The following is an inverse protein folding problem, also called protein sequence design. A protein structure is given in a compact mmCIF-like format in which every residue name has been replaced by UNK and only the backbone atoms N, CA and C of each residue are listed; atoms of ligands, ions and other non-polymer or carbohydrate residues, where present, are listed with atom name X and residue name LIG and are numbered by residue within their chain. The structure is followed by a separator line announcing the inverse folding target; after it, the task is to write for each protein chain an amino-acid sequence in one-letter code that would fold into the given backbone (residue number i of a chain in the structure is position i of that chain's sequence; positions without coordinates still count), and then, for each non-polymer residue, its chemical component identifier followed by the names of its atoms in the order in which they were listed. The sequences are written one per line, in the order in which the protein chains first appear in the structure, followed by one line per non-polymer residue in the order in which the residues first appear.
data_IF_680490239180
#
_entry.id   IF_680490239180
#
_cell.length_a   1.000
_cell.length_b   1.000
_cell.length_c   1.000
_cell.angle_alpha   90.00
_cell.angle_beta   90.00
_cell.angle_gamma   90.00
#
_symmetry.space_group_name_H-M   'P 1'
#
loop_
_entity.id
_entity.type
_entity.pdbx_description
1 polymer ?
#
# COMPACT_ATOMS: atom_id res chain seq x y z
N UNK A 1 -21.42 3.91 11.85
CA UNK A 1 -20.23 3.55 10.74
C UNK A 1 -19.29 2.88 12.35
N UNK A 2 -19.33 1.66 11.18
CA UNK A 2 -17.69 0.80 12.23
C UNK A 2 -17.52 0.08 10.92
N UNK A 3 -16.65 -0.87 10.97
CA UNK A 3 -15.89 -1.85 10.17
C UNK A 3 -16.24 -3.04 9.73
N UNK A 4 -16.17 -3.42 8.41
CA UNK A 4 -16.95 -4.76 8.21
C UNK A 4 -16.17 -5.49 8.74
N UNK A 5 -16.09 -7.21 8.44
CA UNK A 5 -15.94 -8.39 9.04
C UNK A 5 -14.63 -8.31 8.49
N UNK A 6 -13.49 -8.60 8.84
CA UNK A 6 -11.97 -9.46 8.36
C UNK A 6 -10.89 -8.30 8.20
N UNK A 7 -11.70 -6.66 8.32
CA UNK A 7 -10.98 -5.29 8.50
C UNK A 7 -10.62 -5.16 10.24
N UNK A 8 -9.35 -4.81 9.98
CA UNK A 8 -8.58 -4.44 11.22
C UNK A 8 -8.85 -3.22 12.34
N UNK A 9 -9.89 -3.65 13.12
CA UNK A 9 -9.76 -2.28 14.07
C UNK A 9 -8.89 -1.82 14.93
N UNK A 10 -7.84 -1.40 15.06
CA UNK A 10 -6.91 -0.89 16.16
C UNK A 10 -7.32 -0.41 17.51
N UNK A 11 -8.31 0.46 17.35
CA UNK A 11 -8.99 1.28 18.66
C UNK A 11 -9.46 -0.12 19.33
N UNK A 12 -10.18 -0.80 18.69
CA UNK A 12 -10.54 -1.90 19.54
C UNK A 12 -9.65 -3.35 19.64
N UNK A 13 -8.61 -3.19 19.06
CA UNK A 13 -7.58 -4.22 19.74
C UNK A 13 -6.88 -3.72 20.84
N UNK A 14 -6.33 -2.57 20.68
CA UNK A 14 -5.84 -1.95 21.62
C UNK A 14 -6.74 -2.15 22.87
N UNK A 15 -8.09 -0.98 23.32
CA UNK A 15 -8.90 -1.93 24.16
C UNK A 15 -8.82 -2.93 25.06
N UNK A 16 -9.14 -4.14 23.81
CA UNK A 16 -9.53 -5.16 24.59
C UNK A 16 -7.90 -5.83 24.98
N UNK A 17 -6.60 -5.23 24.28
CA UNK A 17 -5.52 -5.41 25.29
C UNK A 17 -5.16 -5.16 26.89
N UNK A 18 -5.75 -3.72 27.01
CA UNK A 18 -6.48 -3.05 27.67
C UNK A 18 -6.75 -3.73 28.91
N UNK A 19 -8.20 -4.27 28.68
CA UNK A 19 -9.43 -5.04 29.06
C UNK A 19 -8.85 -6.57 29.63
N UNK A 20 -7.93 -7.06 28.65
CA UNK A 20 -7.08 -8.23 28.97
C UNK A 20 -6.19 -8.09 30.45
N UNK A 21 -5.29 -6.97 30.25
CA UNK A 21 -4.77 -6.92 31.38
C UNK A 21 -5.28 -6.34 32.53
N UNK A 22 -6.42 -5.71 32.47
CA UNK A 22 -7.19 -5.60 33.85
C UNK A 22 -7.94 -7.00 34.24
N UNK A 23 -7.90 -7.59 33.60
CA UNK A 23 -8.73 -8.82 33.94
C UNK A 23 -8.82 -9.83 32.73
N UNK A 24 -7.06 -10.73 33.62
CA UNK A 24 -6.58 -11.50 32.90
C UNK A 24 -7.32 -13.14 32.82
N UNK A 25 -8.47 -13.52 33.02
CA UNK A 25 -9.34 -14.41 32.73
C UNK A 25 -10.73 -13.88 31.70
N UNK A 26 -10.86 -12.79 31.52
CA UNK A 26 -12.03 -12.20 30.98
C UNK A 26 -11.93 -12.63 29.61
N UNK A 27 -12.88 -13.23 28.84
CA UNK A 27 -13.13 -13.92 27.19
C UNK A 27 -13.45 -11.90 26.93
N UNK A 28 -13.45 -11.45 25.96
CA UNK A 28 -13.42 -10.21 25.54
C UNK A 28 -13.35 -10.59 23.81
N UNK A 29 -14.09 -9.56 23.50
CA UNK A 29 -13.88 -9.13 21.65
C UNK A 29 -14.66 -8.09 21.43
N UNK A 30 -13.54 -6.43 21.61
CA UNK A 30 -14.07 -5.17 21.20
C UNK A 30 -14.39 -4.49 20.11
N UNK A 31 -15.19 -4.05 19.17
CA UNK A 31 -14.64 -3.20 18.20
C UNK A 31 -15.64 -2.17 18.77
N UNK A 32 -15.18 -0.95 17.45
CA UNK A 32 -15.35 0.48 17.53
C UNK A 32 -16.17 0.50 16.56
N UNK A 33 -17.02 1.79 16.46
CA UNK A 33 -17.85 2.78 16.08
C UNK A 33 -18.23 3.88 16.20
N UNK A 34 -18.62 4.68 14.59
CA UNK A 34 -19.07 6.29 14.73
C UNK A 34 -20.05 6.44 14.74
N UNK A 35 -21.02 7.14 15.98
CA UNK A 35 -22.38 7.65 15.12
C UNK A 35 -22.66 8.92 14.93
N UNK A 36 -23.00 9.41 13.83
CA UNK A 36 -23.42 10.27 13.33
C UNK A 36 -24.64 10.78 13.78
N UNK A 37 -25.14 11.85 14.53
CA UNK A 37 -26.68 12.47 14.95
C UNK A 37 -26.90 13.93 14.06
N UNK A 38 -27.79 13.49 12.97
CA UNK A 38 -28.44 14.70 11.97
C UNK A 38 -29.32 15.21 12.83
N UNK A 39 -29.60 16.64 13.47
CA UNK A 39 -30.89 16.95 14.14
C UNK A 39 -31.53 17.95 12.84
N UNK A 40 -31.33 18.20 11.91
CA UNK A 40 -32.02 19.23 10.99
C UNK A 40 -31.31 18.68 9.86
N UNK A 41 -31.75 17.65 9.14
CA UNK A 41 -31.64 17.42 7.62
C UNK A 41 -32.48 17.58 6.95
N UNK A 42 -32.31 18.48 5.71
CA UNK A 42 -33.72 18.82 5.18
C UNK A 42 -34.41 17.49 4.35
N UNK A 43 -35.81 17.73 4.17
CA UNK A 43 -36.17 16.62 3.74
C UNK A 43 -35.82 15.91 1.86
N UNK A 44 -35.85 14.97 1.61
CA UNK A 44 -35.27 14.20 0.48
C UNK A 44 -33.61 14.06 0.30
N UNK A 45 -32.84 14.54 1.32
CA UNK A 45 -31.64 14.43 1.25
C UNK A 45 -30.97 12.31 1.14
N UNK A 46 -30.92 12.26 -0.07
CA UNK A 46 -30.28 10.73 -0.23
C UNK A 46 -29.23 10.20 1.06
N UNK A 47 -29.76 9.55 1.52
CA UNK A 47 -29.07 9.19 2.71
C UNK A 47 -27.81 8.25 2.05
N UNK A 48 -27.70 7.51 1.00
CA UNK A 48 -26.72 7.21 0.49
C UNK A 48 -25.15 7.68 0.04
N UNK A 49 -25.76 8.83 -0.79
CA UNK A 49 -25.03 10.00 -0.80
C UNK A 49 -24.28 10.60 0.27
N UNK A 50 -24.90 10.86 1.28
CA UNK A 50 -24.73 11.07 2.98
C UNK A 50 -23.67 9.90 3.21
N UNK A 51 -23.87 9.26 3.77
CA UNK A 51 -23.16 8.33 4.30
C UNK A 51 -22.00 7.81 4.01
N UNK A 52 -22.08 7.83 1.94
CA UNK A 52 -20.24 7.90 0.80
C UNK A 52 -19.84 8.81 1.58
N UNK A 53 -20.25 10.29 1.59
CA UNK A 53 -19.43 10.82 2.53
C UNK A 53 -18.79 11.05 3.38
N UNK A 54 -19.30 9.84 5.03
CA UNK A 54 -18.79 9.95 5.80
C UNK A 54 -18.23 9.06 6.20
N UNK A 55 -17.62 7.93 5.33
CA UNK A 55 -17.20 6.71 5.87
C UNK A 55 -16.67 6.10 4.43
N UNK A 56 -15.50 5.27 4.80
CA UNK A 56 -14.47 4.75 3.78
C UNK A 56 -15.37 3.26 3.63
N UNK A 57 -15.87 3.25 2.15
CA UNK A 57 -17.28 1.87 1.51
C UNK A 57 -15.97 0.73 1.08
N UNK A 58 -14.96 0.90 0.92
CA UNK A 58 -14.32 -0.43 1.36
C UNK A 58 -13.75 -0.93 2.36
N UNK A 59 -13.94 0.12 3.08
CA UNK A 59 -13.40 -0.94 5.06
C UNK A 59 -14.46 -0.76 6.08
N UNK A 60 -15.27 -0.01 5.81
CA UNK A 60 -16.17 0.22 6.58
C UNK A 60 -17.59 -0.02 6.40
N UNK A 61 -18.85 -0.39 6.87
CA UNK A 61 -20.00 -0.17 6.60
C UNK A 61 -20.81 0.97 7.70
N UNK A 62 -22.05 1.13 6.93
CA UNK A 62 -23.29 2.50 7.68
C UNK A 62 -24.64 1.35 8.06
N UNK A 63 -24.93 1.91 8.81
CA UNK A 63 -26.81 1.53 9.00
C UNK A 63 -27.20 3.08 9.27
N UNK A 64 -28.85 3.02 9.06
CA UNK A 64 -29.10 4.18 8.99
C UNK A 64 -30.73 3.75 9.90
N UNK A 65 -30.83 4.64 10.81
CA UNK A 65 -31.58 4.57 11.86
C UNK A 65 -32.38 5.97 11.49
N UNK A 66 -33.92 5.98 11.94
CA UNK A 66 -34.59 7.39 11.62
C UNK A 66 -35.21 7.71 12.77
N UNK A 67 -35.81 8.95 13.40
CA UNK A 67 -36.40 9.43 14.45
C UNK A 67 -37.67 8.57 14.55
N UNK A 68 -38.47 8.12 13.92
CA UNK A 68 -39.18 7.35 13.90
C UNK A 68 -38.89 5.74 14.44
N UNK A 69 -37.78 5.28 14.33
CA UNK A 69 -37.36 3.92 14.61
C UNK A 69 -37.02 3.87 15.91
N UNK A 70 -36.14 4.84 15.51
CA UNK A 70 -35.35 4.94 17.68
C UNK A 70 -37.03 5.41 18.71
N UNK A 71 -37.91 6.20 17.99
CA UNK A 71 -38.82 6.35 18.82
C UNK A 71 -39.99 5.02 19.35
N UNK A 72 -40.47 4.14 18.11
CA UNK A 72 -40.54 3.35 18.36
C UNK A 72 -39.83 1.83 18.50
N UNK A 73 -38.62 1.50 19.19
CA UNK A 73 -38.44 0.99 19.74
C UNK A 73 -37.61 -0.02 18.32
N UNK A 74 -37.68 0.28 17.43
CA UNK A 74 -37.42 -0.32 15.70
C UNK A 74 -36.34 -0.35 15.24
N UNK A 75 -35.17 -0.01 16.29
CA UNK A 75 -33.47 0.72 15.68
C UNK A 75 -32.77 0.13 15.10
N UNK A 76 -32.16 0.06 14.19
CA UNK A 76 -31.38 -0.69 13.97
C UNK A 76 -29.37 -0.42 14.43
N UNK A 77 -29.06 -1.53 14.61
CA UNK A 77 -27.76 -1.00 15.47
C UNK A 77 -26.65 -2.08 15.10
N UNK A 78 -25.24 -1.66 15.16
CA UNK A 78 -23.88 -2.04 14.44
C UNK A 78 -24.06 -3.40 15.35
N UNK A 79 -24.11 -4.51 14.89
CA UNK A 79 -23.27 -5.56 15.88
C UNK A 79 -21.69 -5.76 15.70
N UNK A 80 -21.12 -6.91 16.75
CA UNK A 80 -20.03 -6.89 16.35
C UNK A 80 -19.69 -7.41 14.67
N UNK A 81 -18.79 -7.33 14.39
CA UNK A 81 -18.47 -7.85 12.73
C UNK A 81 -17.89 -8.91 12.89
N UNK A 82 -18.99 -9.96 13.18
CA UNK A 82 -18.07 -11.34 12.93
C UNK A 82 -16.85 -11.93 11.85
N UNK A 83 -16.63 -12.01 12.40
CA UNK A 83 -15.21 -12.64 10.93
C UNK A 83 -15.57 -14.29 10.57
N UNK A 84 -15.69 -14.09 9.16
CA UNK A 84 -16.07 -15.72 8.69
C UNK A 84 -14.94 -16.53 9.55
N UNK A 85 -15.48 -18.26 9.66
CA UNK A 85 -14.75 -18.82 9.63
C UNK A 85 -13.74 -19.38 8.36
N UNK A 86 -12.24 -18.84 8.80
CA UNK A 86 -11.41 -19.52 7.64
C UNK A 86 -11.37 -20.39 8.07
N UNK A 87 -11.62 -21.44 6.65
CA UNK A 87 -11.43 -22.48 6.18
C UNK A 87 -9.94 -22.71 5.60
N UNK A 88 -9.16 -23.48 5.62
CA UNK A 88 -7.73 -23.87 5.25
C UNK A 88 -7.64 -24.87 4.31
N UNK A 89 -7.23 -24.32 3.23
CA UNK A 89 -7.00 -24.86 1.91
C UNK A 89 -5.81 -25.57 1.74
N UNK A 90 -5.09 -26.72 0.94
CA UNK A 90 -4.25 -27.10 0.69
C UNK A 90 -3.79 -25.95 -0.48
N UNK A 91 -2.70 -25.55 -0.99
CA UNK A 91 -2.61 -24.72 -2.00
C UNK A 91 -3.31 -25.23 -3.17
N UNK A 92 -3.94 -24.51 -4.35
CA UNK A 92 -4.06 -25.20 -5.68
C UNK A 92 -2.91 -25.62 -6.65
N UNK A 93 -2.99 -27.06 -7.62
CA UNK A 93 -2.11 -27.05 -8.29
C UNK A 93 -2.41 -26.26 -9.44
N UNK A 94 -1.65 -25.14 -9.84
CA UNK A 94 -2.25 -24.29 -11.42
C UNK A 94 -1.73 -25.40 -12.58
N UNK A 95 -2.28 -26.00 -13.28
CA UNK A 95 -2.04 -26.68 -14.98
C UNK A 95 -1.19 -25.28 -15.56
N UNK A 96 -0.14 -25.04 -16.00
CA UNK A 96 0.54 -24.40 -16.98
C UNK A 96 0.47 -24.77 -18.38
N UNK A 97 -0.13 -25.72 -18.94
CA UNK A 97 0.11 -26.70 -20.12
C UNK A 97 -0.99 -26.33 -20.96
N UNK A 98 -1.63 -25.07 -21.18
CA UNK A 98 -2.48 -24.72 -21.52
C UNK A 98 -1.69 -23.93 -22.44
N UNK A 99 -3.14 -23.38 -23.34
CA UNK A 99 -3.01 -22.14 -24.81
C UNK A 99 -3.01 -21.03 -24.50
N UNK A 100 -2.32 -19.94 -24.99
CA UNK A 100 -1.84 -19.04 -24.78
C UNK A 100 -3.15 -17.92 -24.20
N UNK A 101 -4.15 -18.23 -25.35
CA UNK A 101 -5.50 -17.50 -24.66
C UNK A 101 -5.72 -17.63 -22.73
N UNK A 102 -5.42 -19.08 -22.70
CA UNK A 102 -5.74 -19.80 -21.42
C UNK A 102 -4.91 -19.30 -20.08
N UNK A 103 -3.29 -19.07 -21.05
CA UNK A 103 -2.53 -18.42 -19.50
C UNK A 103 -3.33 -16.62 -19.23
N UNK A 104 -3.44 -16.30 -20.47
CA UNK A 104 -3.67 -14.79 -19.91
C UNK A 104 -5.39 -14.75 -19.55
N UNK A 105 -5.99 -15.55 -19.76
CA UNK A 105 -6.96 -15.95 -18.79
C UNK A 105 -6.98 -16.10 -16.84
N UNK A 106 -5.87 -16.98 -17.32
CA UNK A 106 -5.28 -17.90 -15.74
C UNK A 106 -4.98 -16.54 -14.89
N UNK A 107 -4.16 -15.21 -15.54
CA UNK A 107 -3.63 -14.01 -15.10
C UNK A 107 -4.37 -12.88 -14.43
N UNK A 108 -5.48 -12.98 -15.58
CA UNK A 108 -6.48 -11.78 -15.19
C UNK A 108 -7.47 -12.55 -14.33
N UNK A 109 -8.09 -14.02 -14.49
CA UNK A 109 -8.77 -14.36 -12.88
C UNK A 109 -8.29 -14.43 -11.67
N UNK A 110 -7.16 -14.67 -11.73
CA UNK A 110 -5.83 -15.00 -10.63
C UNK A 110 -5.82 -13.38 -9.78
N UNK A 111 -5.82 -11.97 -10.68
CA UNK A 111 -5.67 -11.01 -10.52
C UNK A 111 -4.09 -11.00 -10.98
N UNK A 112 -3.31 -11.28 -11.30
CA UNK A 112 -1.86 -11.43 -11.19
C UNK A 112 -0.89 -10.32 -12.27
N UNK A 113 -1.44 -10.06 -13.09
CA UNK A 113 -0.92 -9.00 -13.63
C UNK A 113 -0.06 -9.10 -14.49
N UNK A 114 0.14 -10.49 -14.89
CA UNK A 114 1.45 -11.30 -15.54
C UNK A 114 0.94 -11.36 -17.21
N UNK A 115 1.86 -10.65 -17.79
CA UNK A 115 1.50 -10.45 -19.42
C UNK A 115 2.22 -12.61 -19.98
N UNK A 116 1.70 -12.27 -21.50
CA UNK A 116 2.05 -13.85 -22.10
C UNK A 116 3.04 -14.17 -22.04
N UNK A 117 4.34 -13.47 -21.99
CA UNK A 117 5.92 -13.74 -21.97
C UNK A 117 6.31 -14.06 -20.88
N UNK A 118 5.61 -13.34 -19.78
CA UNK A 118 5.91 -13.98 -17.74
C UNK A 118 4.89 -15.34 -18.40
N UNK A 119 3.88 -15.47 -18.18
CA UNK A 119 3.41 -16.41 -18.08
C UNK A 119 3.75 -17.83 -18.89
N UNK A 120 4.08 -17.87 -19.97
CA UNK A 120 4.86 -18.67 -20.73
C UNK A 120 6.37 -18.82 -19.92
N UNK A 121 6.99 -17.62 -19.62
CA UNK A 121 8.34 -17.73 -18.84
C UNK A 121 8.49 -18.70 -17.80
N UNK A 122 7.28 -18.85 -16.93
CA UNK A 122 6.64 -19.20 -16.18
C UNK A 122 6.56 -20.68 -16.36
N UNK A 123 5.29 -21.37 -16.89
CA UNK A 123 5.52 -22.38 -17.36
C UNK A 123 6.84 -23.11 -18.18
N UNK A 124 7.60 -22.45 -18.90
CA UNK A 124 8.91 -22.92 -19.37
C UNK A 124 9.97 -23.36 -18.04
N UNK A 125 9.64 -22.82 -17.04
CA UNK A 125 10.57 -22.43 -15.85
C UNK A 125 9.48 -24.39 -15.36
N UNK A 126 8.77 -24.88 -15.29
CA UNK A 126 8.21 -25.83 -14.79
C UNK A 126 8.22 -27.20 -16.13
N UNK A 127 8.73 -27.00 -16.99
CA UNK A 127 9.01 -27.83 -18.25
C UNK A 127 10.55 -28.41 -18.20
N UNK A 128 11.37 -27.48 -17.15
CA UNK A 128 12.93 -27.49 -17.27
C UNK A 128 12.92 -28.83 -16.45
N UNK A 129 13.77 -29.89 -16.64
CA UNK A 129 14.29 -31.35 -16.56
C UNK A 129 14.69 -31.15 -14.92
N UNK A 130 15.80 -30.38 -14.42
CA UNK A 130 16.21 -30.06 -13.47
C UNK A 130 15.79 -29.54 -12.66
N UNK A 131 14.78 -28.45 -12.98
CA UNK A 131 13.81 -27.98 -11.90
C UNK A 131 12.73 -29.20 -11.48
N UNK A 132 12.05 -29.94 -12.33
CA UNK A 132 10.80 -31.12 -12.08
C UNK A 132 11.88 -31.93 -11.40
N UNK A 133 13.11 -32.31 -11.14
CA UNK A 133 13.83 -33.46 -10.66
C UNK A 133 14.11 -32.57 -9.27
N UNK A 134 14.57 -31.73 -9.01
CA UNK A 134 14.31 -30.68 -7.71
C UNK A 134 13.52 -30.79 -7.04
N UNK A 135 12.02 -30.33 -7.57
CA UNK A 135 10.90 -30.58 -6.88
C UNK A 135 9.98 -31.56 -6.17
N UNK A 136 10.54 -32.79 -7.08
CA UNK A 136 10.68 -34.34 -6.78
C UNK A 136 10.93 -34.45 -5.74
N UNK A 137 12.46 -34.12 -5.56
CA UNK A 137 12.94 -34.79 -4.68
C UNK A 137 12.60 -34.18 -3.24
N UNK A 138 12.01 -33.32 -3.46
CA UNK A 138 10.83 -32.57 -2.10
C UNK A 138 9.83 -32.73 -1.95
N UNK A 139 9.18 -33.26 -2.88
CA UNK A 139 7.85 -34.07 -2.62
C UNK A 139 6.59 -33.23 -3.24
N UNK A 140 7.11 -31.81 -3.68
CA UNK A 140 6.48 -31.28 -4.47
C UNK A 140 5.83 -31.23 -6.01
N UNK A 141 4.70 -30.55 -6.33
CA UNK A 141 4.25 -30.63 -7.87
C UNK A 141 5.69 -30.48 -8.67
N UNK A 142 5.66 -31.64 -9.30
CA UNK A 142 7.03 -31.65 -10.41
C UNK A 142 7.27 -30.55 -11.32
N UNK A 143 5.68 -30.61 -12.07
CA UNK A 143 5.65 -29.84 -13.71
C UNK A 143 4.70 -28.56 -13.62
N UNK A 144 4.10 -27.94 -12.51
CA UNK A 144 3.08 -27.36 -12.17
C UNK A 144 3.37 -26.29 -10.67
N UNK A 145 3.21 -25.09 -10.89
CA UNK A 145 3.27 -24.21 -9.47
C UNK A 145 2.22 -24.18 -9.10
N UNK A 146 1.98 -24.14 -7.40
CA UNK A 146 0.82 -23.80 -6.94
C UNK A 146 0.53 -22.52 -7.17
N UNK A 147 -0.80 -22.30 -6.41
CA UNK A 147 -1.39 -21.03 -6.78
C UNK A 147 -0.48 -19.93 -5.77
N UNK A 148 0.12 -21.11 -4.43
CA UNK A 148 1.05 -19.88 -3.80
C UNK A 148 2.48 -19.10 -4.54
N UNK A 149 2.65 -20.20 -5.08
CA UNK A 149 3.76 -19.48 -6.09
C UNK A 149 3.78 -18.90 -7.33
N UNK A 150 2.44 -19.10 -8.13
CA UNK A 150 2.14 -18.29 -8.97
C UNK A 150 2.39 -16.84 -8.48
N UNK A 151 1.23 -16.48 -7.67
CA UNK A 151 1.39 -15.51 -6.84
C UNK A 151 2.94 -14.50 -6.36
N UNK A 152 3.36 -15.59 -5.71
CA UNK A 152 4.53 -14.86 -5.34
C UNK A 152 5.60 -14.33 -6.59
N UNK A 153 5.76 -15.30 -7.53
CA UNK A 153 5.95 -14.65 -8.95
C UNK A 153 5.48 -13.65 -9.50
N UNK A 154 4.22 -13.42 -9.45
CA UNK A 154 3.41 -12.27 -9.89
C UNK A 154 3.74 -11.12 -9.24
N UNK A 155 3.82 -11.41 -7.71
CA UNK A 155 3.89 -9.62 -7.16
C UNK A 155 5.50 -9.66 -7.36
N UNK A 156 6.63 -10.43 -6.95
CA UNK A 156 7.81 -9.87 -7.03
C UNK A 156 8.31 -9.74 -8.41
N UNK A 157 7.55 -9.80 -9.77
CA UNK A 157 7.35 -9.65 -11.27
C UNK A 157 7.28 -8.13 -11.61
N UNK A 158 6.06 -7.50 -10.53
CA UNK A 158 5.18 -6.20 -10.37
C UNK A 158 6.49 -5.31 -11.06
N UNK A 159 5.34 -4.22 -11.54
CA UNK A 159 5.89 -3.14 -11.90
C UNK A 159 7.26 -2.42 -11.01
N UNK A 160 6.04 -2.81 -9.90
CA UNK A 160 6.47 -1.85 -8.21
C UNK A 160 7.55 -2.19 -7.60
N UNK A 161 7.43 -3.92 -7.48
CA UNK A 161 9.07 -4.43 -7.34
C UNK A 161 10.11 -4.59 -7.84
N UNK A 162 9.94 -4.92 -9.68
CA UNK A 162 11.43 -4.97 -10.11
C UNK A 162 11.70 -4.14 -11.16
N UNK A 163 10.95 -3.00 -10.93
CA UNK A 163 11.08 -1.60 -11.24
C UNK A 163 11.88 -1.51 -13.13
N UNK A 164 10.77 -2.53 -13.88
CA UNK A 164 11.13 -2.68 -14.94
C UNK A 164 11.24 -1.67 -15.92
N UNK A 165 10.54 -0.29 -15.67
CA UNK A 165 10.90 0.73 -16.56
C UNK A 165 11.90 1.42 -16.36
N UNK A 166 12.57 1.84 -14.74
CA UNK A 166 13.98 1.61 -14.48
C UNK A 166 14.93 1.23 -14.64
N UNK A 167 14.60 -0.18 -15.11
CA UNK A 167 15.59 -1.16 -16.25
C UNK A 167 15.62 -1.14 -17.27
N UNK A 168 14.85 -0.72 -17.85
CA UNK A 168 14.60 -0.65 -19.51
C UNK A 168 15.82 0.09 -20.67
N UNK A 169 15.66 -0.70 -21.64
CA UNK A 169 16.55 0.61 -22.39
C UNK A 169 15.56 1.01 -23.26
N UNK A 170 15.52 2.45 -22.88
CA UNK A 170 14.36 3.64 -23.20
C UNK A 170 15.63 4.25 -24.86
N UNK A 171 14.81 3.73 -26.01
CA UNK A 171 14.92 4.95 -26.94
C UNK A 171 14.15 5.96 -27.07
N UNK A 172 14.65 7.24 -27.04
CA UNK A 172 14.01 8.74 -26.55
C UNK A 172 14.18 9.87 -27.85
N UNK A 173 13.27 10.68 -28.07
CA UNK A 173 13.43 11.20 -29.49
C UNK A 173 12.84 12.64 -28.58
N UNK A 174 13.54 13.63 -28.23
CA UNK A 174 12.97 14.95 -27.92
C UNK A 174 12.48 15.93 -29.04
N UNK A 175 11.50 16.22 -29.40
CA UNK A 175 10.90 17.16 -30.44
C UNK A 175 11.08 18.09 -29.93
N UNK A 176 11.56 18.91 -29.12
CA UNK A 176 12.16 20.42 -28.77
C UNK A 176 13.60 20.66 -28.84
N UNK A 177 14.36 19.61 -28.89
CA UNK A 177 15.66 19.84 -29.08
C UNK A 177 16.41 18.89 -30.41
N UNK A 178 15.22 18.00 -31.05
CA UNK A 178 15.74 16.78 -31.60
C UNK A 178 17.01 15.92 -31.04
N UNK A 179 16.90 15.85 -29.96
CA UNK A 179 18.07 14.99 -29.26
C UNK A 179 17.36 13.72 -29.47
N UNK A 180 18.04 12.73 -30.32
CA UNK A 180 17.73 11.02 -30.48
C UNK A 180 18.81 10.62 -29.75
N UNK A 181 18.23 9.75 -28.44
CA UNK A 181 18.93 8.85 -27.24
C UNK A 181 18.67 7.96 -27.30
N UNK A 182 19.33 6.71 -26.78
CA UNK A 182 19.23 5.30 -26.34
C UNK A 182 19.66 5.73 -25.10
N UNK A 183 18.70 5.59 -23.49
CA UNK A 183 19.47 5.41 -22.30
C UNK A 183 19.22 4.20 -22.33
N UNK A 184 19.97 3.38 -21.38
CA UNK A 184 20.37 1.95 -20.97
C UNK A 184 20.26 1.80 -19.62
N UNK A 185 18.70 1.80 -19.06
CA UNK A 185 18.44 1.92 -17.59
C UNK A 185 18.58 3.03 -17.22
N UNK A 186 17.48 3.56 -16.91
CA UNK A 186 17.17 5.05 -16.13
C UNK A 186 18.04 5.15 -14.85
N UNK A 187 17.67 3.75 -14.22
CA UNK A 187 18.24 3.84 -12.68
C UNK A 187 20.20 3.41 -13.10
N UNK A 188 20.39 2.71 -13.75
CA UNK A 188 21.86 2.94 -13.88
C UNK A 188 22.58 4.45 -14.80
N UNK A 189 21.73 4.75 -14.99
CA UNK A 189 22.65 6.06 -16.41
C UNK A 189 22.65 7.01 -15.33
N UNK A 190 21.01 6.93 -14.32
CA UNK A 190 20.95 8.87 -14.42
C UNK A 190 21.23 8.34 -12.70
N UNK A 191 20.84 7.31 -12.26
CA UNK A 191 20.88 7.67 -10.58
C UNK A 191 22.05 6.63 -9.87
N UNK A 192 22.62 5.73 -10.13
CA UNK A 192 23.89 5.06 -9.71
C UNK A 192 25.14 5.58 -10.64
N UNK A 193 25.07 5.43 -11.88
CA UNK A 193 26.74 6.21 -12.29
C UNK A 193 26.80 7.56 -11.61
N UNK A 194 26.26 8.65 -11.48
CA UNK A 194 26.55 9.33 -10.68
C UNK A 194 26.70 9.58 -9.12
N UNK A 195 26.14 8.62 -8.61
CA UNK A 195 26.55 7.96 -7.46
C UNK A 195 28.06 7.44 -6.95
N UNK A 196 28.01 6.33 -8.44
CA UNK A 196 29.24 5.54 -8.02
C UNK A 196 30.57 6.72 -8.56
N UNK A 197 30.18 7.83 -9.85
CA UNK A 197 31.42 8.77 -9.44
C UNK A 197 31.89 9.12 -8.96
N UNK A 198 30.84 10.01 -7.88
CA UNK A 198 30.88 10.88 -6.90
C UNK A 198 31.73 9.65 -5.77
N UNK A 199 31.39 9.12 -5.14
CA UNK A 199 32.09 7.60 -4.33
C UNK A 199 33.46 7.34 -4.72
N UNK A 200 34.24 7.99 -5.80
CA UNK A 200 35.56 7.94 -6.19
C UNK A 200 36.20 9.32 -5.40
N UNK A 201 35.42 10.31 -5.00
CA UNK A 201 36.13 11.42 -4.80
C UNK A 201 35.60 11.88 -3.36
N UNK A 202 34.96 10.89 -2.86
CA UNK A 202 34.43 10.85 -1.10
C UNK A 202 34.47 9.79 -0.30
N UNK A 203 34.57 9.28 0.79
CA UNK A 203 34.82 8.14 1.61
C UNK A 203 33.66 8.69 2.53
N UNK A 204 32.76 9.24 2.82
CA UNK A 204 31.52 8.93 3.23
C UNK A 204 30.69 8.60 2.96
N UNK A 205 30.60 7.87 1.16
CA UNK A 205 29.63 7.05 1.46
C UNK A 205 29.84 5.64 1.79
N UNK A 206 29.03 5.34 2.98
CA UNK A 206 28.98 3.90 3.30
C UNK A 206 28.10 2.71 2.82
N UNK A 207 27.30 3.34 2.33
CA UNK A 207 26.57 2.35 1.95
C UNK A 207 25.29 2.90 0.73
N UNK A 208 25.68 2.56 -0.67
CA UNK A 208 24.32 3.16 -1.61
C UNK A 208 24.07 2.00 -2.47
N UNK A 209 22.41 1.86 -2.89
CA UNK A 209 22.18 0.65 -3.44
C UNK A 209 22.08 -0.92 -3.70
N UNK A 210 22.20 -1.35 -1.62
CA UNK A 210 22.30 -2.43 -1.33
C UNK A 210 21.68 -2.98 -0.24
N UNK A 211 21.16 -2.42 0.06
CA UNK A 211 20.47 -2.49 1.33
C UNK A 211 18.97 -1.17 1.25
N UNK A 212 18.18 -1.20 2.30
CA UNK A 212 16.85 -0.45 2.60
C UNK A 212 16.67 0.77 2.94
N UNK A 213 18.41 1.46 3.00
CA UNK A 213 18.40 2.44 2.70
C UNK A 213 19.59 3.17 2.46
N UNK A 214 20.17 4.10 1.89
CA UNK A 214 21.35 4.85 1.70
C UNK A 214 21.77 5.32 3.27
N UNK A 215 23.21 5.05 3.20
CA UNK A 215 23.87 5.05 4.30
C UNK A 215 25.15 6.15 4.13
N UNK A 216 25.25 7.23 4.84
CA UNK A 216 26.88 8.32 4.75
C UNK A 216 27.50 8.34 6.00
N UNK A 217 28.29 8.44 6.05
CA UNK A 217 29.09 8.71 7.15
C UNK A 217 29.13 10.46 7.72
N UNK A 218 28.16 10.79 9.25
CA UNK A 218 28.46 11.88 9.71
C UNK A 218 29.72 12.32 10.51
N UNK A 219 30.32 11.71 11.15
CA UNK A 219 31.35 11.84 11.96
C UNK A 219 32.29 10.16 12.58
N UNK A 220 33.18 10.23 13.35
CA UNK A 220 33.84 8.83 13.59
C UNK A 220 33.24 8.12 14.30
N UNK A 221 31.75 8.67 14.94
CA UNK A 221 31.04 7.76 15.86
C UNK A 221 29.61 7.70 15.09
N UNK A 222 29.40 8.70 13.84
CA UNK A 222 27.79 8.15 13.97
C UNK A 222 27.74 8.49 12.13
N UNK A 223 26.81 7.53 11.50
CA UNK A 223 26.44 7.67 10.38
C UNK A 223 25.20 7.78 9.80
N UNK A 224 24.77 8.37 9.15
CA UNK A 224 22.97 8.64 9.10
C UNK A 224 22.60 7.92 7.68
N UNK A 225 21.72 7.44 8.47
CA UNK A 225 20.55 6.55 7.14
C UNK A 225 19.63 7.70 6.68
N UNK A 226 19.26 7.27 5.21
CA UNK A 226 18.19 8.26 4.39
C UNK A 226 17.43 7.34 3.62
N UNK A 227 16.22 7.34 3.56
CA UNK A 227 15.37 6.57 2.71
C UNK A 227 13.88 7.37 2.57
N UNK A 228 13.40 7.80 1.07
CA UNK A 228 12.46 8.32 0.84
C UNK A 228 11.77 7.61 -0.02
N UNK A 229 9.83 7.09 0.37
CA UNK A 229 9.03 5.96 -0.16
C UNK A 229 7.87 6.94 -0.70
N UNK A 230 7.06 6.26 -1.34
CA UNK A 230 5.44 7.11 -1.64
C UNK A 230 4.69 5.71 -1.15
N UNK A 231 3.13 6.36 -0.69
CA UNK A 231 2.28 5.45 -1.26
C UNK A 231 0.76 5.65 -1.11
N UNK A 232 1.16 6.69 -2.87
CA UNK A 232 0.02 7.10 -3.44
C UNK A 232 -0.94 6.41 -3.99
N UNK A 233 -1.33 5.35 -4.78
CA UNK A 233 -2.19 4.77 -4.74
C UNK A 233 -3.13 4.17 -3.43
N UNK A 234 -2.54 3.73 -2.50
CA UNK A 234 -3.63 3.29 -1.46
C UNK A 234 -3.97 4.40 -0.16
N UNK A 235 -3.39 5.52 -0.85
CA UNK A 235 -3.40 7.11 -0.10
C UNK A 235 -4.82 7.36 -1.30
N UNK A 236 -4.96 7.14 -2.25
CA UNK A 236 -6.07 7.39 -3.30
C UNK A 236 -7.59 7.00 -2.48
N UNK A 237 -7.23 5.51 -1.96
CA UNK A 237 -8.18 4.47 -1.91
C UNK A 237 -8.53 4.71 -0.09
N UNK A 238 -7.67 4.72 0.18
CA UNK A 238 -8.30 4.89 2.03
C UNK A 238 -6.73 5.49 2.59
N UNK A 239 -7.41 7.01 2.24
CA UNK A 239 -6.37 8.40 2.37
C UNK A 239 -5.38 7.72 4.14
N UNK A 240 -6.36 7.53 5.16
CA UNK A 240 -5.98 7.23 6.37
C UNK A 240 -5.05 6.20 6.78
N UNK A 241 -5.13 5.06 6.30
CA UNK A 241 -5.10 3.65 6.09
C UNK A 241 -3.67 3.87 5.49
N UNK A 242 -3.39 4.75 3.88
CA UNK A 242 -2.34 4.14 3.21
C UNK A 242 -1.39 5.19 3.32
N UNK A 243 -1.69 6.47 3.92
CA UNK A 243 -0.43 7.50 4.65
C UNK A 243 -0.21 6.69 6.01
N UNK A 244 -0.66 5.80 7.09
CA UNK A 244 -0.22 5.63 8.16
C UNK A 244 0.44 4.67 7.95
N UNK A 245 0.30 3.56 6.83
CA UNK A 245 0.78 2.17 6.61
C UNK A 245 2.55 2.81 5.35
N UNK A 246 2.53 3.62 5.09
CA UNK A 246 3.41 4.73 4.45
C UNK A 246 4.39 5.34 4.99
N UNK A 247 4.24 6.17 6.86
CA UNK A 247 5.10 6.56 7.01
C UNK A 247 5.99 5.29 8.30
N UNK A 248 5.09 4.54 8.48
CA UNK A 248 5.49 3.55 9.06
C UNK A 248 6.50 2.03 8.61
N UNK A 249 6.40 2.35 7.17
CA UNK A 249 6.94 1.48 6.07
C UNK A 249 8.27 2.00 6.42
N UNK A 250 8.33 3.61 5.65
CA UNK A 250 10.29 4.42 5.55
C UNK A 250 10.55 4.04 6.61
N UNK A 251 9.79 4.06 8.39
CA UNK A 251 10.38 3.82 9.53
C UNK A 251 10.85 2.55 9.58
N UNK A 252 10.75 1.59 9.07
CA UNK A 252 10.84 -0.08 9.16
C UNK A 252 11.88 0.07 8.35
N UNK A 253 12.00 0.30 6.84
CA UNK A 253 13.54 0.17 6.33
C UNK A 253 14.53 0.57 7.08
N UNK A 254 14.48 1.83 7.34
CA UNK A 254 15.61 2.40 8.18
C UNK A 254 15.91 1.64 9.93
N UNK A 255 14.83 0.93 10.65
CA UNK A 255 15.16 0.03 11.24
C UNK A 255 15.90 -1.32 10.50
N UNK A 256 15.97 -1.62 9.26
CA UNK A 256 15.98 -2.82 9.25
C UNK A 256 17.47 -2.36 8.01
N UNK A 257 18.10 -1.38 8.37
CA UNK A 257 19.27 -0.99 7.49
C UNK A 257 20.64 -1.51 8.50
N UNK A 258 21.39 -2.47 7.50
CA UNK A 258 22.49 -3.16 8.04
C UNK A 258 22.49 -4.11 9.62
N UNK A 259 22.67 -3.98 10.54
CA UNK A 259 22.50 -4.54 11.65
C UNK A 259 21.21 -3.82 12.59
N UNK A 260 20.65 -2.29 11.88
CA UNK A 260 20.04 -2.02 12.59
C UNK A 260 20.18 -0.41 12.89
N UNK A 261 19.84 0.73 12.60
CA UNK A 261 20.03 1.61 12.44
C UNK A 261 18.62 2.46 13.57
N UNK A 262 18.53 3.39 13.86
CA UNK A 262 17.89 4.16 14.97
C UNK A 262 16.92 5.41 14.19
N UNK A 263 15.42 5.43 13.87
CA UNK A 263 14.81 6.34 13.29
C UNK A 263 15.00 7.60 14.23
N UNK A 264 15.15 9.01 13.85
CA UNK A 264 15.62 10.26 14.43
C UNK A 264 14.21 11.11 13.81
N UNK A 265 13.94 11.04 12.79
CA UNK A 265 13.72 12.36 12.39
C UNK A 265 12.91 11.49 10.67
N UNK A 266 10.98 12.53 10.64
CA UNK A 266 10.50 12.35 9.24
C UNK A 266 10.59 13.51 8.38
N UNK A 267 10.40 13.34 7.29
CA UNK A 267 9.88 14.66 6.44
C UNK A 267 8.64 14.11 5.43
N UNK A 268 7.83 14.95 4.88
CA UNK A 268 6.93 14.89 4.09
C UNK A 268 6.80 15.62 2.90
N UNK A 269 6.56 15.14 1.96
CA UNK A 269 5.76 16.21 0.54
C UNK A 269 4.61 15.47 0.48
N UNK A 270 3.36 16.27 0.38
CA UNK A 270 2.07 16.29 -0.12
C UNK A 270 1.45 16.87 -1.33
N UNK A 271 1.32 16.18 -2.54
CA UNK A 271 0.61 16.76 -3.36
C UNK A 271 -1.36 16.24 -3.61
N UNK A 272 -2.06 17.35 -3.38
CA UNK A 272 -2.94 17.24 -3.49
C UNK A 272 -3.59 17.43 -4.40
N UNK A 273 -5.13 17.61 -4.89
CA UNK A 273 -6.10 18.49 -6.03
C UNK A 273 -7.05 19.45 -4.73
N UNK A 274 -6.76 20.68 -5.26
CA UNK A 274 -7.51 21.73 -4.35
C UNK A 274 -8.44 21.27 -3.34
N UNK A 275 -8.11 21.84 -2.03
CA UNK A 275 -9.24 21.34 -1.46
C UNK A 275 -10.79 21.49 -1.18
N UNK A 276 -10.91 22.81 -1.47
CA UNK A 276 -12.07 23.66 -2.40
C UNK A 276 -12.62 23.31 -3.69
N UNK A 277 -12.20 22.12 -4.57
CA UNK A 277 -12.83 21.83 -5.11
C UNK A 277 -13.96 21.53 -5.46
N UNK A 278 -14.76 22.52 -6.66
CA UNK A 278 -15.85 22.30 -6.99
C UNK A 278 -16.84 22.19 -7.99
N UNK A 279 -15.64 21.58 -8.89
CA UNK A 279 -16.30 20.23 -10.29
C UNK A 279 -16.15 18.69 -9.92
N UNK A 280 -16.56 18.41 -10.87
CA UNK A 280 -17.56 17.35 -10.42
C UNK A 280 -16.56 16.15 -10.51
N UNK A 281 -16.60 15.11 -9.80
CA UNK A 281 -15.53 13.92 -9.59
C UNK A 281 -16.14 12.86 -9.60
N UNK A 282 -15.26 11.58 -10.46
CA UNK A 282 -15.90 10.48 -10.74
C UNK A 282 -16.04 10.11 -9.23
N UNK A 283 -17.24 8.76 -9.08
CA UNK A 283 -18.23 8.57 -8.39
C UNK A 283 -17.20 7.81 -6.92
N UNK A 284 -16.33 7.09 -7.98
CA UNK A 284 -15.22 6.46 -7.32
C UNK A 284 -14.11 6.72 -6.32
N UNK A 285 -13.87 8.44 -6.82
CA UNK A 285 -12.97 9.29 -5.89
C UNK A 285 -13.31 10.27 -4.53
N UNK A 286 -12.70 10.14 -3.85
CA UNK A 286 -13.00 11.05 -2.75
C UNK A 286 -12.68 12.12 -2.91
N UNK A 287 -13.51 13.48 -2.70
CA UNK A 287 -13.19 14.91 -2.90
C UNK A 287 -11.71 15.07 -2.04
N UNK A 288 -10.78 15.98 -2.78
CA UNK A 288 -9.34 16.19 -2.48
C UNK A 288 -9.39 16.38 -0.97
N UNK A 289 -10.56 17.43 -0.18
CA UNK A 289 -10.31 17.14 1.51
C UNK A 289 -10.30 16.12 2.21
N UNK A 290 -11.20 15.39 1.72
CA UNK A 290 -11.32 14.13 2.54
C UNK A 290 -9.80 13.52 2.11
N UNK A 291 -8.80 13.47 0.71
CA UNK A 291 -7.45 13.28 0.88
C UNK A 291 -7.23 13.28 1.99
N UNK A 292 -6.41 15.02 1.56
CA UNK A 292 -5.73 15.58 2.35
C UNK A 292 -6.00 15.25 4.12
N UNK A 293 -6.92 15.66 4.56
CA UNK A 293 -7.47 15.70 6.02
C UNK A 293 -7.05 13.89 6.48
N UNK A 294 -7.08 12.93 5.52
CA UNK A 294 -7.11 11.49 5.93
C UNK A 294 -5.19 11.43 5.81
N UNK A 295 -4.79 11.73 4.83
CA UNK A 295 -3.38 11.70 4.33
C UNK A 295 -3.15 12.24 6.08
N UNK A 296 -3.03 13.21 5.81
CA UNK A 296 -2.54 14.16 7.86
C UNK A 296 -2.98 13.47 9.07
N UNK A 297 -4.27 12.78 8.59
CA UNK A 297 -4.36 12.23 10.14
C UNK A 297 -3.61 11.38 10.41
N UNK A 298 -3.28 9.85 8.75
CA UNK A 298 -2.68 8.58 8.79
C UNK A 298 -1.31 9.14 9.75
N UNK A 299 -0.75 10.08 8.88
CA UNK A 299 1.10 10.74 9.14
C UNK A 299 1.05 10.39 10.48
N UNK A 300 0.58 11.76 11.14
CA UNK A 300 0.87 12.15 12.49
C UNK A 300 -0.09 11.38 13.07
N UNK A 301 -0.93 9.99 13.36
CA UNK A 301 -0.96 9.03 13.76
C UNK A 301 0.57 8.13 14.10
N UNK A 302 0.72 7.94 12.91
CA UNK A 302 1.95 6.72 12.18
C UNK A 302 3.30 7.63 12.90
N UNK A 303 3.82 8.85 13.04
CA UNK A 303 4.46 9.62 13.79
C UNK A 303 4.13 9.13 14.85
N UNK A 304 3.40 9.85 15.64
CA UNK A 304 3.06 10.21 17.02
C UNK A 304 3.49 9.40 17.72
N UNK A 305 2.64 7.83 17.20
CA UNK A 305 2.23 6.45 17.88
C UNK A 305 3.68 6.08 17.84
N UNK A 306 4.48 5.94 16.97
CA UNK A 306 6.05 5.42 16.64
C UNK A 306 7.21 6.08 17.36
N UNK A 307 7.01 7.83 17.75
CA UNK A 307 7.77 8.24 18.76
C UNK A 307 8.56 9.33 17.92
N UNK A 308 8.43 9.07 16.49
CA UNK A 308 9.64 9.81 15.43
C UNK A 308 8.77 10.72 15.16
N UNK A 309 9.25 12.35 15.12
CA UNK A 309 8.88 13.70 14.99
C UNK A 309 8.88 13.57 13.28
N UNK A 310 7.89 14.03 12.60
CA UNK A 310 8.11 15.01 11.38
C UNK A 310 8.68 16.20 11.37
N UNK A 311 9.99 16.93 10.97
CA UNK A 311 10.36 17.80 11.53
C UNK A 311 10.40 18.71 10.23
N UNK A 312 10.03 18.53 8.92
CA UNK A 312 10.09 19.10 7.80
C UNK A 312 8.74 18.80 6.90
N UNK A 313 8.38 19.14 5.84
CA UNK A 313 7.30 18.97 5.03
C UNK A 313 7.20 19.96 4.04
N UNK A 314 6.79 19.86 2.81
CA UNK A 314 5.92 20.34 2.30
C UNK A 314 4.43 20.13 1.67
N UNK A 315 3.58 20.92 0.91
CA UNK A 315 2.51 20.81 0.38
C UNK A 315 2.24 21.39 -0.71
N UNK A 316 2.08 20.86 -1.75
CA UNK A 316 1.15 21.36 -3.23
C UNK A 316 -0.09 20.92 -3.52
N UNK A 317 -1.04 21.90 -3.81
CA UNK A 317 -2.11 21.85 -4.43
C UNK A 317 -2.17 22.15 -6.02
N UNK A 318 -2.77 21.37 -6.72
CA UNK A 318 -2.79 21.34 -8.04
C UNK A 318 -3.97 20.26 -8.65
N UNK A 319 -4.59 20.68 -9.83
CA UNK A 319 -5.71 20.00 -10.26
C UNK A 319 -5.34 18.44 -10.81
N UNK A 320 -3.91 18.38 -11.38
CA UNK A 320 -3.67 17.23 -12.00
C UNK A 320 -3.47 16.18 -10.80
N UNK A 321 -3.30 16.19 -9.46
CA UNK A 321 -3.27 15.19 -7.95
C UNK A 321 -4.76 15.14 -7.82
N UNK A 322 -5.75 15.68 -8.35
CA UNK A 322 -7.14 15.33 -7.78
C UNK A 322 -7.72 13.91 -8.44
N UNK A 323 -7.12 12.91 -9.27
CA UNK A 323 -6.99 10.95 -9.37
C UNK A 323 -6.35 10.53 -8.58
N UNK A 324 -5.29 11.25 -8.19
CA UNK A 324 -4.00 10.26 -7.22
C UNK A 324 -2.82 11.56 -6.38
N UNK A 325 -3.17 11.75 -5.50
CA UNK A 325 -2.35 12.59 -4.77
C UNK A 325 -0.66 11.58 -4.56
N UNK A 326 -0.06 12.25 -4.37
CA UNK A 326 1.68 12.47 -4.30
C UNK A 326 1.83 12.18 -2.65
N UNK A 327 1.93 11.01 -1.98
CA UNK A 327 1.99 10.98 -1.22
C UNK A 327 3.78 10.49 -0.23
N UNK A 328 4.61 11.38 -0.17
CA UNK A 328 6.38 10.59 0.16
C UNK A 328 6.46 11.46 1.80
#
# INVERSE_FOLDING_TARGET
VGFKPGVTDNPGAAANDGFKLLFPGGESAISTYISYAFLELPDGIDHTWLASTLFNGLIEKSILTTKEQLETDQATHLTFPERPTIERQAPAIIDLEVADQELIRLSNEGLLALNLNEMQTIRDHYRDEATRTARTSVGISPDAPTDVELECLAQTWSEHCKHKIFASKIHHVDTETNEDTTIDSLFKTHIMKPTHDMAEEVDWLLSVFHDNSGVIAWNDDWSICMKAETHNSPSALDPYGGAMTGIVGVNRDILGTGLGARPIANTDVFCFGPPDWTGELPSTLFHPSRVLRGVHAGVRVGGNESGIPTINGSIVFDERYIGKPLVY
#
